data_IF_144784614029
#
_entry.id   IF_144784614029
#
_cell.length_a   1.000
_cell.length_b   1.000
_cell.length_c   1.000
_cell.angle_alpha   90.00
_cell.angle_beta   90.00
_cell.angle_gamma   90.00
#
_symmetry.space_group_name_H-M   'P 1'
#
loop_
_entity.id
_entity.type
_entity.pdbx_description
1 polymer ?
#
# COMPACT_ATOMS: atom_id res chain seq x y z
N UNK A 1 -12.57 16.77 10.29
CA UNK A 1 -13.24 15.64 9.52
C UNK A 1 -13.60 15.93 8.32
N UNK A 2 -12.84 15.28 7.71
CA UNK A 2 -13.04 15.58 5.77
C UNK A 2 -13.68 15.06 5.23
N UNK A 3 -15.10 15.47 5.20
CA UNK A 3 -15.70 14.59 4.37
C UNK A 3 -15.47 13.96 2.76
N UNK A 4 -16.17 13.25 2.67
CA UNK A 4 -15.72 12.59 0.58
C UNK A 4 -16.09 14.32 -0.23
N UNK A 5 -14.96 15.12 -0.78
CA UNK A 5 -15.71 15.90 -1.68
C UNK A 5 -15.01 14.73 -2.90
N UNK A 6 -15.69 14.51 -3.93
CA UNK A 6 -15.27 13.66 -5.49
C UNK A 6 -13.93 14.28 -5.42
N UNK A 7 -12.62 13.45 -4.74
CA UNK A 7 -11.22 13.70 -5.08
C UNK A 7 -10.69 12.61 -5.91
N UNK A 8 -11.15 11.81 -7.14
CA UNK A 8 -11.52 10.76 -7.64
C UNK A 8 -10.31 11.59 -8.64
N UNK A 9 -10.18 12.48 -8.94
CA UNK A 9 -9.26 13.03 -10.49
C UNK A 9 -7.83 13.44 -10.06
N UNK A 10 -7.38 14.22 -8.74
CA UNK A 10 -6.36 14.41 -8.35
C UNK A 10 -5.29 13.31 -7.96
N UNK A 11 -5.52 12.30 -7.50
CA UNK A 11 -5.31 11.08 -7.75
C UNK A 11 -4.88 9.94 -8.56
N UNK A 12 -5.30 10.32 -9.51
CA UNK A 12 -4.64 10.00 -10.87
C UNK A 12 -3.55 10.14 -11.55
N UNK A 13 -2.89 11.18 -11.10
CA UNK A 13 -1.60 11.89 -11.66
C UNK A 13 -0.66 11.43 -11.69
N UNK A 14 0.09 10.05 -10.61
CA UNK A 14 0.92 9.06 -10.55
C UNK A 14 0.75 7.79 -11.31
N UNK A 15 -0.68 7.51 -12.00
CA UNK A 15 -1.17 6.46 -12.40
C UNK A 15 -0.53 5.72 -13.57
N UNK A 16 0.33 4.67 -13.70
CA UNK A 16 0.49 4.05 -14.82
C UNK A 16 -0.16 4.39 -16.08
N UNK A 17 -1.07 3.63 -15.78
CA UNK A 17 -2.58 3.87 -16.73
C UNK A 17 -3.18 4.80 -17.06
N UNK A 18 -2.86 6.02 -16.35
CA UNK A 18 -3.62 7.52 -16.93
C UNK A 18 -2.46 7.99 -17.98
N UNK A 19 -2.82 8.06 -18.93
CA UNK A 19 -2.53 8.29 -20.79
C UNK A 19 -2.41 10.08 -20.92
N UNK A 20 -3.12 10.56 -20.08
CA UNK A 20 -3.21 11.91 -20.25
C UNK A 20 -1.84 12.44 -19.11
N UNK A 21 -1.28 11.62 -18.68
CA UNK A 21 0.18 12.31 -17.48
C UNK A 21 1.59 11.78 -18.01
N UNK A 22 2.83 12.24 -17.54
CA UNK A 22 4.08 11.62 -18.58
C UNK A 22 5.03 11.93 -17.33
N UNK A 23 4.27 10.78 -15.51
CA UNK A 23 5.01 10.58 -14.66
C UNK A 23 5.17 12.19 -14.08
N UNK A 24 6.32 12.05 -13.12
CA UNK A 24 6.93 13.10 -12.11
C UNK A 24 7.86 14.04 -12.53
N UNK A 25 8.85 13.73 -13.45
CA UNK A 25 10.04 13.76 -13.79
C UNK A 25 10.19 15.72 -14.36
N UNK A 26 8.80 15.90 -15.07
CA UNK A 26 8.87 17.46 -15.63
C UNK A 26 8.19 18.31 -14.77
N UNK A 27 8.49 19.19 -14.80
CA UNK A 27 7.75 20.73 -14.04
C UNK A 27 6.41 20.91 -14.25
N UNK A 28 6.15 20.62 -15.62
CA UNK A 28 4.82 20.87 -16.14
C UNK A 28 4.00 19.82 -16.28
N UNK A 29 4.07 18.38 -15.57
CA UNK A 29 3.62 17.15 -15.16
C UNK A 29 2.50 17.44 -14.08
N UNK A 30 1.86 17.81 -14.08
CA UNK A 30 0.71 17.52 -12.67
C UNK A 30 1.34 16.49 -11.49
N UNK A 31 1.86 15.84 -11.58
CA UNK A 31 2.21 15.08 -10.92
C UNK A 31 3.18 15.59 -10.14
N UNK A 32 4.65 16.29 -11.35
CA UNK A 32 5.95 16.88 -10.43
C UNK A 32 4.63 18.15 -9.42
N UNK A 33 4.03 18.53 -9.78
CA UNK A 33 3.80 19.74 -8.75
C UNK A 33 2.88 19.29 -7.23
N UNK A 34 2.27 18.05 -7.52
CA UNK A 34 1.82 17.58 -6.85
C UNK A 34 2.97 17.17 -5.78
N UNK A 35 3.46 16.42 -5.74
CA UNK A 35 4.68 16.48 -5.16
C UNK A 35 5.68 17.56 -4.76
N UNK A 36 5.46 18.20 -5.39
CA UNK A 36 6.18 19.80 -5.04
C UNK A 36 5.37 20.89 -3.94
N UNK A 37 3.92 20.55 -3.98
CA UNK A 37 2.87 20.89 -3.11
C UNK A 37 3.03 19.76 -1.79
N UNK A 38 3.48 18.57 -1.95
CA UNK A 38 3.17 17.84 -0.56
C UNK A 38 4.43 17.91 -0.14
N UNK A 39 5.80 18.19 -0.80
CA UNK A 39 7.14 18.80 -0.45
C UNK A 39 6.93 19.68 0.69
N UNK A 40 6.31 20.71 0.25
CA UNK A 40 5.81 22.23 1.38
C UNK A 40 5.15 22.07 1.99
N UNK A 41 3.80 20.92 2.00
CA UNK A 41 3.24 20.83 3.85
C UNK A 41 4.25 20.00 4.46
N UNK A 42 4.80 19.02 3.86
CA UNK A 42 5.67 17.98 4.79
C UNK A 42 6.80 19.15 5.49
N UNK A 43 7.44 19.99 5.02
CA UNK A 43 8.06 21.23 5.90
C UNK A 43 7.28 21.63 6.34
N UNK A 44 6.72 22.04 6.70
CA UNK A 44 5.89 23.08 7.39
C UNK A 44 5.03 22.43 8.37
N UNK A 45 4.48 20.66 8.40
CA UNK A 45 4.83 20.23 9.58
C UNK A 45 6.10 20.02 10.22
N UNK A 46 7.06 19.89 9.42
CA UNK A 46 8.31 19.53 10.38
C UNK A 46 8.68 20.80 11.10
N UNK A 47 8.79 21.96 10.23
CA UNK A 47 8.98 23.32 11.22
C UNK A 47 8.05 23.54 12.61
N UNK A 48 6.77 22.99 12.38
CA UNK A 48 5.87 22.95 13.30
C UNK A 48 5.92 21.62 14.14
N UNK A 49 6.92 21.25 14.43
CA UNK A 49 6.90 19.91 15.49
C UNK A 49 5.39 19.24 15.00
N UNK A 50 5.12 18.70 13.73
CA UNK A 50 3.76 18.03 13.84
C UNK A 50 3.91 16.74 12.73
N UNK A 51 2.88 15.85 13.31
CA UNK A 51 3.30 14.62 12.32
C UNK A 51 2.04 14.34 10.97
N UNK A 52 2.28 13.19 10.28
CA UNK A 52 1.36 13.54 9.01
C UNK A 52 1.17 11.37 9.03
N UNK A 53 -0.21 11.59 8.41
CA UNK A 53 -0.23 10.05 7.89
C UNK A 53 -0.77 11.14 6.48
N UNK A 54 0.21 10.06 5.28
CA UNK A 54 -0.31 9.73 3.88
C UNK A 54 -1.48 9.13 3.51
N UNK A 55 -2.61 9.50 2.83
CA UNK A 55 -3.33 9.01 2.22
C UNK A 55 -3.40 8.96 1.12
N UNK A 56 -3.73 8.12 -0.06
CA UNK A 56 -4.39 8.08 -1.11
C UNK A 56 -5.23 6.99 -1.62
N UNK A 57 -5.74 6.99 -2.77
CA UNK A 57 -6.82 6.01 -3.22
C UNK A 57 -5.38 4.55 -4.23
N UNK A 58 -4.80 5.14 -4.87
CA UNK A 58 -3.89 4.02 -5.67
C UNK A 58 -2.75 3.70 -4.49
N UNK A 59 -1.87 2.79 -4.70
CA UNK A 59 -0.97 2.48 -3.77
C UNK A 59 -0.02 2.68 -4.68
N UNK A 60 1.63 3.22 -4.36
CA UNK A 60 2.69 2.67 -4.96
C UNK A 60 3.44 1.24 -5.55
N UNK A 61 2.21 0.49 -5.92
CA UNK A 61 2.67 -0.96 -6.26
C UNK A 61 3.88 -0.62 -7.07
N UNK A 62 4.84 -1.21 -6.94
CA UNK A 62 6.46 -1.77 -7.58
C UNK A 62 6.92 -2.83 -7.87
N UNK A 63 5.73 -4.15 -7.94
CA UNK A 63 6.77 -5.28 -8.57
C UNK A 63 6.77 -5.78 -10.06
N UNK A 64 7.23 -6.82 -10.30
CA UNK A 64 7.37 -7.35 -12.12
C UNK A 64 5.67 -7.80 -12.59
N UNK A 65 5.20 -8.07 -11.99
CA UNK A 65 3.75 -8.41 -12.18
C UNK A 65 2.39 -6.86 -12.25
N UNK A 66 3.04 -5.93 -11.21
CA UNK A 66 2.44 -4.67 -11.36
C UNK A 66 3.14 -3.43 -11.02
N UNK A 67 3.16 -2.33 -11.34
CA UNK A 67 3.48 -0.98 -11.39
C UNK A 67 2.19 0.10 -11.17
N UNK A 68 2.11 0.12 -9.85
CA UNK A 68 0.86 1.30 -9.99
C UNK A 68 0.77 2.69 -10.74
N UNK A 69 2.37 2.95 -10.38
CA UNK A 69 2.79 4.31 -10.39
C UNK A 69 3.95 4.87 -11.42
N UNK A 70 4.09 5.40 -12.03
CA UNK A 70 5.06 5.73 -12.63
C UNK A 70 6.24 6.09 -12.36
N UNK A 71 7.74 5.16 -12.55
CA UNK A 71 8.80 5.32 -11.52
C UNK A 71 8.99 6.88 -11.27
N UNK A 72 9.40 7.17 -12.41
CA UNK A 72 9.41 8.84 -11.75
C UNK A 72 8.81 9.67 -10.71
N UNK A 73 7.29 9.60 -10.54
CA UNK A 73 6.42 9.34 -9.24
C UNK A 73 7.12 8.40 -8.09
N UNK A 74 7.19 7.04 -8.11
CA UNK A 74 7.73 6.08 -7.25
C UNK A 74 8.70 6.83 -6.98
N UNK A 75 9.88 7.07 -7.47
CA UNK A 75 10.96 7.54 -6.92
C UNK A 75 11.33 9.24 -6.23
N UNK A 76 9.86 9.38 -6.69
CA UNK A 76 10.29 10.93 -5.49
C UNK A 76 9.48 10.55 -3.96
N UNK A 77 8.26 9.80 -4.28
CA UNK A 77 7.32 9.31 -3.26
C UNK A 77 8.13 8.48 -2.01
N UNK A 78 9.31 7.51 -2.64
CA UNK A 78 9.82 6.64 -1.72
C UNK A 78 11.11 7.86 -1.43
N UNK A 79 11.43 8.97 -1.82
CA UNK A 79 12.52 10.16 -1.84
C UNK A 79 12.20 10.65 -0.74
N UNK A 80 10.43 10.87 -0.40
CA UNK A 80 10.24 12.04 0.59
C UNK A 80 9.75 11.16 1.58
N UNK A 81 9.17 9.71 1.82
CA UNK A 81 9.17 9.02 2.75
C UNK A 81 10.69 8.67 3.38
N UNK A 82 11.40 9.08 2.56
CA UNK A 82 12.62 8.67 3.44
C UNK A 82 13.29 10.18 4.28
N UNK A 83 13.14 11.55 2.97
CA UNK A 83 13.27 12.25 3.74
C UNK A 83 12.45 13.25 4.59
N UNK A 84 11.38 13.28 4.81
CA UNK A 84 10.18 12.89 5.76
C UNK A 84 9.84 12.55 6.84
N UNK A 85 10.84 11.43 7.15
CA UNK A 85 11.15 10.27 8.15
C UNK A 85 10.51 10.02 9.56
N UNK A 86 10.86 11.64 9.88
CA UNK A 86 10.83 12.12 11.11
C UNK A 86 9.20 12.60 11.14
N UNK A 87 8.60 12.96 10.21
CA UNK A 87 7.51 13.61 10.35
C UNK A 87 6.19 12.41 10.10
N UNK A 88 6.29 11.44 9.03
CA UNK A 88 5.48 10.41 8.58
C UNK A 88 5.37 9.64 9.35
N UNK A 89 4.32 9.48 9.82
CA UNK A 89 3.82 8.09 10.98
C UNK A 89 2.99 6.92 10.12
N UNK A 90 2.91 6.93 8.87
CA UNK A 90 2.43 5.43 8.03
C UNK A 90 1.66 6.26 6.59
N UNK A 91 1.30 5.59 6.10
CA UNK A 91 0.94 5.64 4.68
C UNK A 91 -0.17 4.67 4.05
N UNK A 92 -1.48 5.68 3.83
CA UNK A 92 -2.66 4.33 3.90
C UNK A 92 -2.87 4.54 2.56
N UNK A 93 -3.82 2.97 1.85
CA UNK A 93 -4.15 3.46 0.75
C UNK A 93 -5.21 2.63 0.03
N UNK A 94 -5.76 2.33 -0.53
CA UNK A 94 -6.89 1.11 -1.03
C UNK A 94 -6.66 0.69 -2.80
N UNK A 95 -7.67 0.62 -3.13
CA UNK A 95 -7.84 0.74 -5.24
C UNK A 95 -7.78 -0.96 -5.53
N UNK A 96 -6.79 -2.08 -4.61
CA UNK A 96 -6.63 -3.25 -4.85
C UNK A 96 -7.31 -4.41 -4.82
N UNK A 97 -8.18 -3.75 -4.00
CA UNK A 97 -9.22 -4.84 -2.86
C UNK A 97 -8.85 -5.83 -2.52
N UNK A 98 -7.42 -5.87 -1.83
CA UNK A 98 -6.80 -6.70 -1.17
C UNK A 98 -6.16 -6.20 0.39
N UNK A 99 -5.97 -7.09 0.72
CA UNK A 99 -5.17 -6.75 2.41
C UNK A 99 -3.88 -7.10 2.27
N UNK A 100 -3.22 -6.35 2.12
CA UNK A 100 -1.88 -6.10 2.40
C UNK A 100 -0.82 -5.11 2.50
N UNK A 101 0.38 -5.23 2.31
CA UNK A 101 1.21 -3.95 2.82
C UNK A 101 2.37 -3.96 1.97
N UNK A 102 3.16 -2.84 2.06
CA UNK A 102 4.24 -2.81 0.95
C UNK A 102 5.57 -2.48 1.58
N UNK A 103 6.75 -2.54 1.34
CA UNK A 103 7.75 -2.27 1.56
C UNK A 103 8.08 -1.23 0.69
N UNK A 104 8.91 -0.03 0.99
CA UNK A 104 9.51 0.99 -0.12
C UNK A 104 11.04 0.78 0.67
N UNK A 105 12.24 0.37 -0.28
CA UNK A 105 13.59 0.37 -0.21
C UNK A 105 13.96 1.58 -0.46
N UNK A 106 14.72 1.97 0.21
CA UNK A 106 15.46 3.53 0.00
C UNK A 106 16.71 2.90 -1.05
N UNK A 107 17.21 1.89 -0.75
CA UNK A 107 18.14 1.18 -1.77
C UNK A 107 18.32 1.50 -3.37
N UNK A 108 16.61 1.33 -3.86
CA UNK A 108 15.97 1.44 -4.87
C UNK A 108 15.62 2.85 -5.64
N UNK A 109 16.16 3.44 -4.88
CA UNK A 109 16.22 5.33 -5.09
C UNK A 109 17.61 5.07 -5.68
N UNK A 110 17.25 5.90 -7.50
CA UNK A 110 18.67 6.07 -8.24
C UNK A 110 19.31 6.87 -7.53
N UNK A 111 20.49 7.36 -8.04
CA UNK A 111 21.40 8.01 -7.63
C UNK A 111 21.21 9.45 -8.37
N UNK A 112 20.26 9.39 -9.66
CA UNK A 112 20.42 10.74 -10.41
C UNK A 112 19.34 11.04 -8.89
N UNK A 113 17.86 10.65 -8.67
CA UNK A 113 16.81 11.27 -8.05
C UNK A 113 17.50 11.82 -6.49
N UNK A 114 18.16 10.91 -6.02
CA UNK A 114 18.96 11.40 -4.32
C UNK A 114 20.16 12.67 -5.10
N UNK A 115 19.85 13.22 -6.38
CA UNK A 115 20.83 14.31 -6.23
C UNK A 115 19.97 15.48 -7.08
N UNK A 116 18.99 15.00 -6.87
CA UNK A 116 17.48 15.98 -7.59
C UNK A 116 17.24 16.08 -9.16
N UNK A 117 17.58 14.68 -9.92
CA UNK A 117 18.01 14.83 -10.95
C UNK A 117 17.21 13.56 -11.64
N UNK A 118 16.01 13.86 -12.42
CA UNK A 118 15.43 12.22 -13.08
C UNK A 118 14.93 12.51 -14.28
N UNK A 119 15.12 11.46 -15.71
CA UNK A 119 14.91 11.40 -16.71
C UNK A 119 13.52 10.88 -16.84
N UNK A 120 12.44 11.39 -17.66
CA UNK A 120 11.14 10.83 -17.64
C UNK A 120 10.72 9.07 -17.98
N UNK A 121 10.80 8.09 -18.01
CA UNK A 121 10.14 6.81 -18.76
C UNK A 121 10.27 6.86 -20.00
N UNK A 122 10.51 5.51 -20.56
CA UNK A 122 10.57 5.53 -22.36
C UNK A 122 9.38 5.24 -22.44
N UNK A 123 8.58 5.91 -23.50
CA UNK A 123 7.73 5.46 -24.37
C UNK A 123 7.56 3.66 -24.47
N UNK A 124 9.18 3.01 -25.22
CA UNK A 124 9.14 1.65 -25.33
C UNK A 124 9.06 0.81 -23.96
N UNK A 125 9.09 1.46 -22.47
CA UNK A 125 9.21 0.73 -21.24
C UNK A 125 7.75 0.64 -20.55
N UNK A 126 7.04 1.95 -21.00
CA UNK A 126 5.73 2.11 -20.89
C UNK A 126 4.69 1.37 -21.44
N UNK A 127 5.14 0.77 -22.74
CA UNK A 127 4.51 0.12 -23.56
C UNK A 127 4.34 -1.16 -23.46
N UNK A 128 5.80 -1.76 -22.88
CA UNK A 128 6.04 -3.17 -22.29
C UNK A 128 5.53 -3.46 -20.63
N UNK A 129 5.22 -2.30 -20.47
CA UNK A 129 4.09 -2.99 -19.09
C UNK A 129 2.95 -2.53 -18.65
N UNK A 130 2.20 -2.13 -19.95
CA UNK A 130 1.33 -1.82 -20.62
C UNK A 130 0.67 -3.29 -21.26
N UNK A 131 1.91 -3.72 -21.87
CA UNK A 131 1.76 -4.93 -22.67
C UNK A 131 1.50 -6.62 -22.24
N UNK A 132 2.31 -6.51 -20.97
CA UNK A 132 2.31 -7.96 -20.31
C UNK A 132 0.70 -8.00 -19.61
N UNK A 133 -0.30 -8.39 -19.94
CA UNK A 133 -1.44 -8.20 -19.44
C UNK A 133 -2.19 -9.59 -18.75
N UNK A 134 -2.49 -8.90 -17.41
CA UNK A 134 -3.40 -9.75 -16.85
C UNK A 134 -4.17 -8.55 -16.13
N UNK A 135 -4.34 -7.67 -16.38
CA UNK A 135 -5.47 -6.58 -15.91
C UNK A 135 -6.07 -6.29 -16.97
N UNK A 136 -7.47 -5.86 -16.35
CA UNK A 136 -8.57 -4.94 -17.15
C UNK A 136 -8.64 -3.24 -16.69
N UNK A 137 -8.32 -2.27 -16.87
CA UNK A 137 -8.16 -1.00 -16.60
C UNK A 137 -6.98 -0.59 -15.66
N UNK A 138 -6.56 -1.72 -15.07
CA UNK A 138 -5.41 -1.34 -13.98
C UNK A 138 -6.06 -1.93 -12.29
N UNK A 139 -7.32 -2.30 -12.30
CA UNK A 139 -7.56 -3.03 -11.39
C UNK A 139 -7.50 -4.18 -11.05
N UNK A 140 -7.19 -4.69 -9.97
CA UNK A 140 -6.42 -6.32 -9.65
C UNK A 140 -7.36 -7.12 -9.66
N UNK A 141 -7.51 -8.01 -10.73
CA UNK A 141 -8.81 -8.78 -10.32
C UNK A 141 -8.33 -10.22 -9.84
N UNK A 142 -9.42 -10.70 -9.12
CA UNK A 142 -9.46 -11.98 -8.09
C UNK A 142 -7.68 -12.54 -8.66
N UNK A 143 -7.88 -12.94 -10.37
CA UNK A 143 -7.32 -13.99 -10.49
C UNK A 143 -5.35 -13.20 -11.01
N UNK A 144 -5.79 -11.62 -10.90
CA UNK A 144 -4.50 -11.23 -10.93
C UNK A 144 -3.78 -11.32 -9.74
N UNK A 145 -4.64 -11.25 -8.47
CA UNK A 145 -4.51 -10.66 -7.57
C UNK A 145 -3.37 -11.81 -6.58
N UNK A 146 -3.28 -13.42 -7.07
CA UNK A 146 -2.41 -14.49 -6.56
C UNK A 146 -0.79 -13.82 -7.61
N UNK A 147 -0.46 -13.35 -8.58
CA UNK A 147 0.72 -13.21 -9.30
C UNK A 147 0.67 -12.23 -8.37
N UNK A 148 0.34 -10.73 -7.89
CA UNK A 148 0.66 -9.79 -7.70
C UNK A 148 1.36 -10.34 -5.98
N UNK A 149 0.90 -11.27 -5.39
CA UNK A 149 0.89 -11.16 -4.23
C UNK A 149 2.42 -12.43 -3.66
N UNK A 150 2.57 -13.27 -4.96
CA UNK A 150 3.23 -13.81 -5.34
C UNK A 150 5.09 -13.35 -5.73
N UNK A 151 4.53 -12.18 -6.33
CA UNK A 151 5.31 -11.43 -6.70
C UNK A 151 6.26 -10.70 -5.40
N UNK A 152 5.52 -10.15 -4.68
CA UNK A 152 5.82 -9.36 -3.45
C UNK A 152 6.07 -10.36 -2.59
N UNK A 153 5.50 -11.18 -2.18
CA UNK A 153 6.55 -12.90 -1.27
C UNK A 153 7.70 -12.97 -2.01
N UNK A 154 7.81 -13.08 -3.36
CA UNK A 154 9.22 -13.24 -4.26
C UNK A 154 10.27 -11.92 -3.66
N UNK A 155 9.65 -11.07 -3.53
CA UNK A 155 10.78 -9.33 -2.90
C UNK A 155 11.02 -9.31 -1.25
N UNK A 156 10.34 -10.03 -1.09
CA UNK A 156 9.91 -10.14 0.50
C UNK A 156 11.73 -11.35 0.98
N UNK A 157 11.38 -12.18 0.10
CA UNK A 157 12.40 -13.40 0.44
C UNK A 157 13.73 -13.11 0.04
N UNK A 158 13.78 -11.90 -0.41
CA UNK A 158 15.48 -11.14 -0.36
C UNK A 158 15.90 -10.01 0.34
N UNK A 159 14.68 -9.95 1.19
CA UNK A 159 15.46 -8.64 2.32
C UNK A 159 16.14 -9.14 2.84
N UNK A 160 17.50 -8.72 3.85
CA UNK A 160 18.38 -9.10 4.54
C UNK A 160 17.61 -9.62 5.86
N UNK A 161 18.72 -11.05 6.09
CA UNK A 161 18.02 -12.14 7.55
C UNK A 161 19.08 -12.26 8.34
N UNK A 162 19.18 -12.17 9.78
CA UNK A 162 19.93 -12.39 10.39
C UNK A 162 20.95 -13.50 10.44
N UNK A 163 22.42 -13.47 10.78
CA UNK A 163 23.67 -14.32 10.29
C UNK A 163 23.44 -16.03 10.65
N UNK A 164 22.55 -15.99 12.20
CA UNK A 164 22.27 -17.52 12.69
C UNK A 164 21.55 -18.18 11.62
N UNK A 165 21.94 -19.96 11.32
CA UNK A 165 21.16 -20.76 10.90
C UNK A 165 20.09 -21.38 12.17
N UNK A 166 20.35 -21.04 13.88
CA UNK A 166 19.40 -21.16 14.58
C UNK A 166 18.71 -19.79 14.99
N UNK A 167 18.77 -18.60 14.37
CA UNK A 167 17.84 -17.29 14.15
C UNK A 167 17.33 -17.30 13.09
N UNK A 168 17.02 -18.25 12.34
CA UNK A 168 15.67 -18.50 10.93
C UNK A 168 14.25 -18.16 11.64
N UNK A 169 13.87 -18.44 13.35
CA UNK A 169 12.92 -18.13 13.66
C UNK A 169 12.91 -16.90 14.66
N UNK A 170 13.85 -16.24 14.78
CA UNK A 170 14.10 -14.76 16.00
C UNK A 170 13.47 -13.62 15.14
N UNK A 171 12.91 -12.79 15.60
CA UNK A 171 12.47 -11.32 15.73
C UNK A 171 13.42 -10.74 15.37
N UNK A 172 13.66 -9.97 14.47
CA UNK A 172 14.69 -8.68 14.19
C UNK A 172 14.98 -7.65 15.84
N UNK A 173 13.81 -7.65 16.62
CA UNK A 173 13.56 -7.36 17.88
C UNK A 173 14.32 -7.53 18.53
N UNK A 174 14.44 -9.15 19.09
CA UNK A 174 15.53 -9.91 19.80
C UNK A 174 16.75 -9.98 19.59
N UNK A 175 17.02 -9.82 17.95
CA UNK A 175 18.50 -9.72 17.45
C UNK A 175 19.50 -8.21 18.18
N UNK A 176 18.35 -7.23 18.01
CA UNK A 176 18.47 -5.96 18.06
C UNK A 176 18.84 -5.92 20.17
N UNK A 177 18.33 -6.60 20.84
CA UNK A 177 18.63 -6.42 22.37
C UNK A 177 19.47 -7.50 22.51
N UNK A 178 20.03 -8.61 21.91
CA UNK A 178 21.04 -9.31 22.49
C UNK A 178 22.18 -8.40 21.72
N UNK A 179 22.09 -8.01 20.49
CA UNK A 179 23.32 -7.37 20.26
C UNK A 179 23.88 -5.44 20.60
N UNK A 180 22.67 -5.34 21.49
CA UNK A 180 22.83 -4.34 22.25
C UNK A 180 23.52 -4.95 23.83
N UNK A 181 23.27 -5.51 24.37
CA UNK A 181 23.69 -6.36 25.16
C UNK A 181 24.97 -6.52 25.29
N UNK A 182 25.52 -7.18 24.12
CA UNK A 182 27.07 -7.52 23.88
C UNK A 182 27.49 -6.17 23.84
N UNK A 183 26.83 -5.12 23.06
CA UNK A 183 27.92 -3.60 22.94
C UNK A 183 28.13 -2.91 24.21
N UNK A 184 27.00 -2.51 25.15
CA UNK A 184 26.90 -2.27 26.51
C UNK A 184 27.64 -2.98 27.38
N UNK A 185 28.23 -4.61 27.68
CA UNK A 185 29.73 -4.82 28.49
C UNK A 185 30.07 -4.38 27.58
N UNK A 186 30.66 -4.13 26.28
CA UNK A 186 32.20 -3.48 25.88
C UNK A 186 32.63 -2.41 25.76
N UNK A 187 31.45 -1.51 26.22
CA UNK A 187 31.44 -0.06 26.42
C UNK A 187 31.95 0.82 27.81
N UNK A 188 31.42 -0.90 28.60
CA UNK A 188 31.45 -0.45 29.91
C UNK A 188 33.45 -1.01 30.58
N UNK A 189 33.80 -1.73 29.98
CA UNK A 189 34.88 -2.72 30.08
C UNK A 189 35.94 -1.63 29.26
N UNK A 190 36.21 -0.79 28.52
CA UNK A 190 37.15 0.26 28.22
C UNK A 190 37.40 1.82 28.44
N UNK A 191 37.15 2.00 29.93
CA UNK A 191 37.10 3.21 29.76
C UNK A 191 38.51 4.42 29.82
N UNK A 192 39.28 3.72 29.58
CA UNK A 192 41.04 3.99 29.43
C UNK A 192 41.61 4.55 27.73
N UNK A 193 40.81 4.51 26.86
CA UNK A 193 41.36 4.80 25.10
C UNK A 193 40.74 6.43 24.72
N UNK A 194 40.09 6.84 25.45
CA UNK A 194 39.73 8.47 25.11
C UNK A 194 41.13 9.20 24.79
N UNK A 195 41.94 9.06 24.75
CA UNK A 195 43.15 10.04 24.28
C UNK A 195 44.33 9.34 23.55
N UNK A 196 43.92 9.29 22.48
CA UNK A 196 44.99 9.88 20.72
C UNK A 196 44.13 9.59 19.23
N UNK A 197 44.36 11.09 19.21
CA UNK A 197 44.03 11.40 17.54
C UNK A 197 44.92 10.58 16.59
N UNK A 198 44.47 9.46 16.32
CA UNK A 198 45.28 9.19 14.94
C UNK A 198 44.45 8.57 13.88
N UNK A 199 44.82 9.16 12.82
CA UNK A 199 43.48 9.34 11.74
C UNK A 199 44.13 7.96 11.08
N UNK A 200 43.35 7.00 11.52
CA UNK A 200 43.32 5.90 10.54
C UNK A 200 41.97 5.56 9.26
N UNK A 201 42.98 5.02 8.80
CA UNK A 201 42.55 5.11 7.03
C UNK A 201 41.67 3.99 7.26
N UNK A 202 40.73 4.01 6.09
CA UNK A 202 38.95 3.07 6.59
C UNK A 202 40.00 1.72 6.02
N UNK A 203 40.16 1.11 6.64
CA UNK A 203 40.31 -0.93 6.34
C UNK A 203 38.95 -1.44 5.28
N UNK A 204 39.33 -1.26 4.07
CA UNK A 204 38.26 -1.72 3.33
C UNK A 204 38.39 -3.26 3.45
N UNK A 205 37.07 -3.73 3.77
CA UNK A 205 36.53 -5.22 3.80
C UNK A 205 35.90 -6.23 5.15
N UNK A 206 35.55 -4.92 5.74
CA UNK A 206 34.64 -5.72 6.96
C UNK A 206 33.40 -5.96 6.30
N UNK A 207 32.63 -6.86 6.18
CA UNK A 207 31.30 -7.38 5.87
C UNK A 207 30.26 -6.37 6.78
N UNK A 208 29.59 -5.63 6.08
CA UNK A 208 28.23 -4.91 6.85
C UNK A 208 27.54 -5.73 7.47
N UNK A 209 27.16 -5.29 8.77
CA UNK A 209 26.10 -6.45 9.61
C UNK A 209 24.82 -6.05 9.47
N UNK A 210 24.10 -7.19 9.77
CA UNK A 210 22.86 -7.34 9.42
C UNK A 210 22.03 -5.98 9.77
N UNK A 211 22.33 -5.13 10.87
CA UNK A 211 21.64 -3.88 11.48
C UNK A 211 22.04 -2.81 10.19
N UNK A 212 23.57 -3.04 9.54
CA UNK A 212 23.56 -2.17 8.81
C UNK A 212 22.53 -2.11 7.36
N UNK A 213 22.39 -4.10 7.18
CA UNK A 213 22.16 -4.06 5.73
C UNK A 213 20.48 -3.52 5.66
N UNK A 214 19.90 -3.55 6.97
CA UNK A 214 18.10 -3.05 7.39
C UNK A 214 18.23 -1.33 7.70
N UNK A 215 20.00 -0.65 7.62
CA UNK A 215 19.27 0.65 7.98
C UNK A 215 19.57 1.19 9.32
N UNK A 216 20.05 0.20 10.32
CA UNK A 216 20.06 0.21 11.59
C UNK A 216 19.44 -0.51 12.19
N UNK A 217 19.11 -0.16 13.66
CA UNK A 217 17.80 -0.88 14.97
C UNK A 217 17.00 -1.11 14.53
N UNK A 218 16.43 0.56 13.70
CA UNK A 218 14.84 0.51 13.60
C UNK A 218 14.81 0.71 11.93
N UNK A 219 15.72 -0.54 11.24
CA UNK A 219 14.90 -0.56 10.01
C UNK A 219 14.73 0.62 8.59
N UNK A 220 15.60 1.86 9.48
CA UNK A 220 15.57 3.21 8.50
C UNK A 220 15.63 3.00 7.17
N UNK A 221 16.60 1.88 6.45
CA UNK A 221 16.20 1.26 5.14
C UNK A 221 14.70 1.10 3.95
N UNK A 222 13.92 1.12 4.84
CA UNK A 222 12.54 1.52 4.56
C UNK A 222 11.57 1.93 4.90
N UNK A 223 10.50 2.12 4.29
CA UNK A 223 8.76 2.69 4.60
C UNK A 223 8.12 1.85 4.46
N UNK A 224 6.61 1.75 5.10
CA UNK A 224 5.34 0.98 4.83
C UNK A 224 4.49 1.86 4.09
N UNK A 225 3.81 1.15 3.63
CA UNK A 225 2.37 1.46 3.11
C UNK A 225 1.54 0.68 3.13
N UNK A 226 0.48 0.90 3.44
CA UNK A 226 -0.72 -0.45 4.01
C UNK A 226 -1.67 -0.13 2.86
N UNK A 227 -2.41 -0.88 2.38
CA UNK A 227 -3.34 -1.12 1.73
C UNK A 227 -4.23 -1.77 2.41
N UNK A 228 -5.52 -1.18 2.55
CA UNK A 228 -7.30 -1.73 2.90
C UNK A 228 -7.57 -2.19 1.42
N UNK A 229 -8.45 -3.22 2.20
CA UNK A 229 -9.51 -4.59 1.45
C UNK A 229 -10.75 -3.45 0.60
N UNK A 230 -11.44 -3.57 0.53
CA UNK A 230 -12.81 -2.87 -0.49
C UNK A 230 -13.96 -2.30 0.52
N UNK A 231 -14.08 -1.43 0.70
CA UNK A 231 -15.64 -0.69 1.00
C UNK A 231 -16.21 -1.17 0.38
N UNK A 232 -16.33 -1.60 -0.86
CA UNK A 232 -17.66 -1.82 -1.90
C UNK A 232 -18.25 -3.30 -1.98
N UNK A 233 -19.68 -3.57 -1.95
CA UNK A 233 -19.70 -4.52 -1.68
C UNK A 233 -20.34 -5.65 -2.82
N UNK A 234 -18.93 -5.26 -3.79
CA UNK A 234 -18.77 -6.71 -4.82
C UNK A 234 -17.91 -7.36 -4.10
N UNK A 235 -16.97 -6.98 -2.81
CA UNK A 235 -16.77 -7.63 -1.70
C UNK A 235 -17.09 -7.73 -0.51
N UNK A 236 -16.66 -8.16 0.47
CA UNK A 236 -16.74 -7.60 1.61
C UNK A 236 -16.59 -6.55 2.18
N UNK A 237 -17.29 -5.83 2.00
CA UNK A 237 -16.81 -4.10 2.94
C UNK A 237 -16.13 -4.61 4.00
N UNK A 238 -14.74 -3.79 3.98
CA UNK A 238 -14.18 -4.04 5.49
C UNK A 238 -13.85 -2.28 6.02
N UNK A 239 -13.75 -2.59 7.08
CA UNK A 239 -13.13 -0.97 7.47
C UNK A 239 -12.00 -1.45 8.86
N UNK A 240 -11.00 -1.07 8.88
CA UNK A 240 -9.76 -0.87 9.03
C UNK A 240 -9.73 0.57 10.30
N UNK A 241 -9.50 0.32 12.22
CA UNK A 241 -9.49 1.25 13.21
C UNK A 241 -8.18 1.06 13.96
N UNK A 242 -7.41 2.00 13.40
CA UNK A 242 -6.23 2.01 13.95
C UNK A 242 -6.24 2.86 15.58
N UNK A 243 -5.16 2.07 16.41
CA UNK A 243 -4.80 2.96 17.40
C UNK A 243 -3.75 3.68 17.46
N UNK A 244 -3.06 4.50 18.22
CA UNK A 244 -2.12 4.97 18.20
C UNK A 244 -1.66 5.79 19.21
N UNK A 245 -0.41 6.10 19.77
CA UNK A 245 0.24 6.80 21.30
C UNK A 245 -0.56 7.72 21.24
N UNK A 246 -1.06 8.19 22.64
CA UNK A 246 -1.70 9.58 22.51
C UNK A 246 -0.48 10.33 24.01
N UNK A 247 0.39 9.31 24.50
CA UNK A 247 1.40 9.67 25.92
C UNK A 247 1.62 11.35 25.93
N UNK A 248 1.51 12.00 26.60
CA UNK A 248 1.96 13.45 26.38
C UNK A 248 1.20 14.72 25.60
N UNK A 249 0.42 13.95 24.92
CA UNK A 249 -1.39 14.53 24.58
C UNK A 249 -2.27 15.36 25.52
N UNK A 250 -2.53 14.19 27.03
CA UNK A 250 -3.61 14.60 27.49
C UNK A 250 -3.48 15.72 28.60
N UNK A 251 -2.27 16.61 28.74
CA UNK A 251 -2.11 18.20 28.97
C UNK A 251 -2.82 18.99 28.32
N UNK A 252 -2.64 18.77 26.48
CA UNK A 252 -3.08 19.85 25.71
C UNK A 252 -4.26 20.01 25.55
N UNK A 253 -4.72 21.05 26.45
CA UNK A 253 -6.44 21.76 25.61
C UNK A 253 -5.96 22.23 24.59
N UNK A 254 -6.90 21.27 23.64
CA UNK A 254 -7.22 21.74 22.17
C UNK A 254 -8.43 22.94 22.74
N UNK A 255 -8.28 24.10 22.20
CA UNK A 255 -8.71 24.92 21.95
C UNK A 255 -9.42 24.41 20.85
N UNK A 256 -10.90 24.33 21.05
CA UNK A 256 -12.09 24.43 20.04
C UNK A 256 -11.92 25.45 19.09
N UNK A 257 -11.07 24.72 17.86
CA UNK A 257 -11.24 25.70 16.48
C UNK A 257 -11.59 27.22 16.69
N UNK A 258 -10.94 28.01 17.05
CA UNK A 258 -11.78 30.08 16.81
C UNK A 258 -11.60 30.01 15.21
N UNK A 259 -12.77 30.07 14.93
CA UNK A 259 -13.36 29.86 13.24
C UNK A 259 -12.20 31.06 12.70
N UNK A 260 -11.61 31.64 13.75
CA UNK A 260 -10.18 32.46 12.67
C UNK A 260 -9.41 32.36 12.07
N UNK A 261 -8.47 30.98 12.03
CA UNK A 261 -7.87 30.45 11.53
C UNK A 261 -8.05 29.85 10.35
N UNK A 262 -9.24 30.11 9.76
CA UNK A 262 -10.24 29.21 8.21
C UNK A 262 -9.24 30.64 7.17
N UNK A 263 -8.68 31.43 7.41
CA UNK A 263 -8.27 32.45 6.20
C UNK A 263 -6.80 32.07 5.30
N UNK A 264 -6.40 30.92 5.85
CA UNK A 264 -5.44 30.78 4.99
C UNK A 264 -5.51 29.50 4.33
N UNK A 265 -6.38 28.49 4.75
CA UNK A 265 -6.93 27.63 3.88
C UNK A 265 -8.03 27.80 2.97
N UNK A 266 -8.72 29.01 3.26
CA UNK A 266 -9.75 29.65 2.58
C UNK A 266 -9.56 29.88 0.86
N UNK A 267 -8.21 30.36 0.94
CA UNK A 267 -7.35 30.68 -0.66
C UNK A 267 -6.94 29.56 -1.55
N UNK A 268 -6.49 28.40 -0.55
CA UNK A 268 -6.39 27.21 -1.17
C UNK A 268 -7.60 26.33 -1.68
N UNK A 269 -8.54 26.41 -0.54
CA UNK A 269 -10.25 25.75 -0.83
C UNK A 269 -10.95 26.49 -2.38
N UNK A 270 -10.83 28.16 -1.90
CA UNK A 270 -10.97 28.91 -3.34
C UNK A 270 -10.37 28.90 -4.33
N UNK A 271 -9.24 28.38 -4.67
CA UNK A 271 -8.48 27.93 -5.75
C UNK A 271 -8.80 26.91 -6.36
N UNK A 272 -9.19 25.78 -5.28
CA UNK A 272 -9.35 24.90 -5.77
C UNK A 272 -11.17 24.58 -6.05
N UNK A 273 -11.70 25.08 -5.63
CA UNK A 273 -13.28 24.95 -5.96
C UNK A 273 -13.90 26.26 -7.55
N UNK A 274 -13.05 27.04 -7.91
CA UNK A 274 -12.63 27.84 -8.81
C UNK A 274 -12.72 27.48 -10.43
N UNK A 275 -12.28 26.16 -10.36
CA UNK A 275 -12.65 24.67 -11.38
C UNK A 275 -13.70 24.31 -12.08
N UNK A 276 -14.55 25.05 -12.60
CA UNK A 276 -15.84 24.81 -12.94
C UNK A 276 -15.39 22.70 -13.45
N UNK A 277 -16.07 21.41 -12.77
CA UNK A 277 -16.17 20.58 -13.44
C UNK A 277 -16.45 20.36 -14.60
N UNK A 278 -16.05 20.68 -15.77
CA UNK A 278 -16.72 20.68 -17.07
C UNK A 278 -17.03 18.76 -17.07
N UNK A 279 -18.36 18.71 -17.55
CA UNK A 279 -18.49 17.83 -18.20
C UNK A 279 -17.72 16.50 -18.40
N UNK A 280 -17.68 15.03 -18.32
CA UNK A 280 -17.51 14.36 -18.71
C UNK A 280 -17.25 13.67 -19.96
N UNK A 281 -17.67 14.14 -20.71
CA UNK A 281 -17.67 14.13 -22.00
C UNK A 281 -16.79 14.88 -22.93
N UNK A 282 -16.30 16.05 -21.96
CA UNK A 282 -15.96 16.91 -22.40
C UNK A 282 -14.46 16.94 -21.99
N UNK A 283 -14.01 16.54 -20.94
CA UNK A 283 -12.87 15.87 -21.03
C UNK A 283 -12.25 15.22 -21.23
N UNK A 284 -13.02 13.71 -21.54
CA UNK A 284 -12.39 12.61 -22.79
C UNK A 284 -12.02 13.30 -23.56
N UNK A 285 -12.94 14.14 -24.37
CA UNK A 285 -12.36 14.64 -25.69
C UNK A 285 -11.66 15.68 -25.36
N UNK A 286 -11.30 16.26 -24.98
CA UNK A 286 -9.65 16.84 -24.22
C UNK A 286 -8.20 16.15 -23.79
N UNK A 287 -8.55 15.46 -22.91
CA UNK A 287 -7.60 14.12 -23.21
C UNK A 287 -7.43 13.33 -24.28
N UNK A 288 -8.56 13.03 -25.23
CA UNK A 288 -7.97 12.32 -26.56
C UNK A 288 -7.24 13.50 -27.15
N UNK A 289 -7.44 14.75 -27.26
CA UNK A 289 -7.00 15.72 -27.96
C UNK A 289 -5.68 16.10 -27.65
N UNK A 290 -5.44 16.45 -26.35
CA UNK A 290 -4.12 16.01 -25.56
C UNK A 290 -2.82 15.10 -26.06
N UNK A 291 -3.56 13.68 -26.38
CA UNK A 291 -2.97 12.60 -26.03
C UNK A 291 -2.44 12.31 -28.16
N UNK A 292 -3.71 13.13 -28.75
CA UNK A 292 -2.91 13.09 -30.55
C UNK A 292 -1.91 14.30 -30.54
N UNK A 293 -2.00 15.23 -29.95
CA UNK A 293 -0.60 15.81 -30.17
C UNK A 293 0.62 15.60 -28.95
N UNK A 294 0.52 14.76 -28.28
CA UNK A 294 1.58 14.10 -27.41
C UNK A 294 2.27 13.08 -28.38
N UNK A 295 1.43 12.20 -29.19
CA UNK A 295 2.07 11.11 -29.85
C UNK A 295 3.24 11.80 -31.04
N UNK A 296 2.51 12.76 -31.36
CA UNK A 296 3.36 13.48 -32.38
C UNK A 296 4.94 14.19 -31.64
N UNK A 297 4.54 14.41 -30.50
CA UNK A 297 6.00 14.96 -29.96
C UNK A 297 7.01 14.15 -29.51
N UNK A 298 6.28 13.23 -28.46
CA UNK A 298 7.26 12.02 -28.10
C UNK A 298 7.86 10.73 -29.36
N UNK A 299 7.46 11.20 -30.29
CA UNK A 299 8.29 10.44 -31.78
C UNK A 299 9.20 10.82 -31.99
N UNK A 300 9.18 12.45 -31.99
CA UNK A 300 10.35 13.19 -32.21
C UNK A 300 11.57 13.51 -31.18
N UNK A 301 11.15 13.24 -30.13
CA UNK A 301 12.28 13.37 -28.95
C UNK A 301 12.51 12.21 -28.37
N UNK A 302 12.36 11.09 -29.22
CA UNK A 302 12.97 9.68 -28.56
C UNK A 302 14.19 9.41 -29.27
N UNK A 303 14.83 10.18 -30.08
CA UNK A 303 15.81 10.24 -30.63
C UNK A 303 17.29 11.28 -30.01
N UNK A 304 16.62 11.99 -29.22
CA UNK A 304 18.16 13.11 -28.55
C UNK A 304 18.13 12.50 -26.82
N UNK A 305 19.53 12.49 -26.47
CA UNK A 305 19.67 12.54 -25.34
C UNK A 305 18.76 12.76 -24.12
N UNK A 306 18.42 11.54 -23.57
CA UNK A 306 17.05 11.99 -22.56
C UNK A 306 18.07 12.90 -21.85
N UNK A 307 16.77 14.47 -21.79
CA UNK A 307 16.86 15.28 -20.64
C UNK A 307 17.02 15.16 -19.46
N UNK A 308 17.32 15.47 -18.99
CA UNK A 308 16.99 15.20 -16.98
C UNK A 308 16.83 16.59 -16.57
N UNK A 309 15.58 16.53 -15.79
CA UNK A 309 14.91 17.10 -15.46
C UNK A 309 15.64 17.55 -13.51
N UNK A 310 15.43 19.21 -13.44
CA UNK A 310 15.97 19.21 -12.05
C UNK A 310 14.71 19.97 -10.88
N UNK A 311 14.90 18.91 -9.97
CA UNK A 311 13.94 19.59 -8.83
C UNK A 311 14.61 19.50 -7.43
N UNK A 312 13.62 20.09 -6.89
CA UNK A 312 13.82 20.38 -4.91
C UNK A 312 14.39 19.07 -4.19
N UNK A 313 15.24 18.78 -4.02
CA UNK A 313 14.88 17.44 -2.96
C UNK A 313 15.04 18.23 -1.10
N UNK A 314 14.38 17.38 -0.78
CA UNK A 314 14.31 18.05 1.29
C UNK A 314 15.21 17.71 1.79
N UNK A 315 16.16 18.14 2.58
CA UNK A 315 16.78 17.65 3.61
C UNK A 315 15.70 16.88 4.47
N UNK A 316 16.94 15.75 4.58
CA UNK A 316 16.37 14.69 5.46
C UNK A 316 16.62 14.92 7.05
N UNK A 317 16.33 14.55 8.55
CA UNK A 317 16.67 15.07 9.50
C UNK A 317 17.58 14.85 9.96
N UNK A 318 18.06 15.31 11.06
CA UNK A 318 19.77 15.13 11.25
C UNK A 318 20.47 13.69 11.44
N UNK A 319 21.07 13.43 11.39
CA UNK A 319 21.67 11.70 11.47
C UNK A 319 22.21 11.64 13.27
N UNK A 320 21.65 12.91 14.04
CA UNK A 320 21.56 13.10 15.81
C UNK A 320 20.64 12.55 16.27
N UNK A 321 19.31 13.07 15.12
CA UNK A 321 18.23 12.95 15.33
C UNK A 321 17.56 11.71 15.73
N UNK A 322 16.49 11.39 16.34
CA UNK A 322 15.84 9.93 16.96
C UNK A 322 15.53 9.64 15.97
N UNK A 323 15.02 8.63 15.23
CA UNK A 323 13.97 7.74 14.31
C UNK A 323 12.57 8.71 14.56
N UNK A 324 11.57 8.61 13.35
CA UNK A 324 10.70 9.07 13.45
C UNK A 324 9.43 8.54 14.16
N UNK A 325 7.80 8.94 14.18
CA UNK A 325 7.10 8.18 15.17
C UNK A 325 6.78 6.75 14.63
N UNK A 326 6.91 6.68 12.73
CA UNK A 326 6.74 5.28 12.25
C UNK A 326 7.80 4.19 12.85
N UNK A 327 8.68 4.66 13.17
CA UNK A 327 9.92 3.70 13.25
C UNK A 327 10.62 3.27 14.66
N UNK A 328 10.15 3.98 15.98
CA UNK A 328 10.13 3.95 17.01
C UNK A 328 9.03 4.47 17.67
N UNK A 329 9.14 3.67 18.91
CA UNK A 329 7.58 4.32 19.68
C UNK A 329 7.52 5.65 20.28
N UNK A 330 6.65 6.24 20.18
CA UNK A 330 7.01 7.94 20.89
C UNK A 330 5.09 8.27 20.29
N UNK A 331 5.49 9.34 20.80
CA UNK A 331 3.68 9.86 20.21
C UNK A 331 3.29 10.03 18.76
N UNK A 332 2.33 9.96 19.04
CA UNK A 332 1.27 9.37 17.43
C UNK A 332 1.54 8.22 16.72
N UNK A 333 2.91 7.17 16.97
CA UNK A 333 3.07 6.17 16.58
C UNK A 333 1.91 5.13 16.46
N UNK A 334 1.58 4.60 15.42
CA UNK A 334 0.37 3.54 15.12
C UNK A 334 0.81 1.95 16.12
N UNK A 335 -0.29 1.80 17.16
CA UNK A 335 0.30 0.96 17.97
C UNK A 335 -0.27 -0.43 17.46
N UNK A 336 -2.06 -0.43 17.17
CA UNK A 336 -2.45 -1.64 16.80
C UNK A 336 -3.29 -1.47 15.87
N UNK A 337 -4.10 -2.59 14.87
CA UNK A 337 -5.00 -2.12 14.39
C UNK A 337 -6.30 -3.47 14.54
N UNK A 338 -7.44 -2.95 14.59
CA UNK A 338 -8.65 -3.70 14.15
C UNK A 338 -9.53 -3.57 13.18
N UNK A 339 -9.70 -4.87 12.19
CA UNK A 339 -10.27 -4.68 11.30
C UNK A 339 -11.73 -5.64 11.40
N UNK A 340 -12.52 -5.18 10.96
CA UNK A 340 -13.98 -5.37 10.92
C UNK A 340 -14.44 -5.39 9.21
N UNK A 341 -15.31 -6.53 9.06
CA UNK A 341 -15.58 -6.73 7.64
C UNK A 341 -17.04 -7.38 7.96
N UNK A 342 -18.25 -7.01 6.90
CA UNK A 342 -19.73 -6.96 6.92
C UNK A 342 -19.66 -8.50 5.92
N UNK A 343 -20.24 -9.45 6.51
CA UNK A 343 -20.34 -10.88 6.02
C UNK A 343 -21.42 -10.63 4.88
N UNK A 344 -21.72 -10.11 3.80
CA UNK A 344 -22.45 -10.28 2.91
C UNK A 344 -23.65 -11.46 2.63
N UNK A 345 -22.56 -12.28 2.60
CA UNK A 345 -23.47 -13.80 1.99
C UNK A 345 -24.28 -14.15 3.53
N UNK A 346 -23.92 -13.84 4.54
CA UNK A 346 -24.39 -14.04 5.49
C UNK A 346 -26.33 -13.01 5.94
N UNK A 347 -25.36 -11.59 5.46
CA UNK A 347 -26.85 -10.71 5.45
C UNK A 347 -27.60 -10.52 5.06
N UNK A 348 -27.33 -10.99 3.55
CA UNK A 348 -28.10 -11.12 2.40
C UNK A 348 -29.19 -11.87 2.70
N UNK A 349 -29.06 -13.00 3.32
CA UNK A 349 -29.49 -14.08 3.60
C UNK A 349 -30.58 -15.15 2.46
N UNK A 350 -29.22 -15.00 1.48
CA UNK A 350 -29.87 -15.63 -0.22
C UNK A 350 -29.72 -16.94 0.16
N UNK A 351 -29.60 -18.01 0.41
CA UNK A 351 -29.75 -19.71 0.52
C UNK A 351 -30.52 -20.20 1.86
N UNK A 352 -31.82 -18.95 2.00
CA UNK A 352 -32.36 -19.63 3.10
C UNK A 352 -33.97 -19.80 2.51
N UNK A 353 -34.38 -19.78 0.93
CA UNK A 353 -34.87 -20.06 0.58
C UNK A 353 -35.53 -21.49 -0.44
N UNK A 354 -35.29 -22.66 0.96
CA UNK A 354 -35.40 -23.69 0.88
C UNK A 354 -35.31 -24.56 2.34
N UNK A 355 -36.36 -23.95 2.92
CA UNK A 355 -36.98 -24.55 4.17
C UNK A 355 -38.07 -25.04 4.19
N UNK A 356 -39.12 -24.62 3.52
CA UNK A 356 -40.17 -24.23 3.59
C UNK A 356 -41.35 -24.84 2.69
N UNK A 357 -40.60 -25.84 1.89
CA UNK A 357 -41.92 -26.65 1.22
C UNK A 357 -41.15 -27.88 1.26
N UNK A 358 -41.91 -28.45 1.70
CA UNK A 358 -41.77 -30.12 2.31
C UNK A 358 -42.42 -30.58 1.07
N UNK A 359 -41.47 -31.55 0.46
CA UNK A 359 -41.74 -33.21 -0.02
C UNK A 359 -40.53 -33.68 -0.02
N UNK A 360 -40.48 -34.78 1.39
CA UNK A 360 -39.62 -35.79 2.13
C UNK A 360 -39.07 -36.88 0.71
N UNK A 361 -38.34 -36.15 0.11
CA UNK A 361 -37.54 -37.80 -0.35
C UNK A 361 -36.47 -38.49 0.21
N UNK A 362 -36.63 -40.25 -0.27
CA UNK A 362 -35.94 -41.09 0.39
C UNK A 362 -34.57 -41.53 -0.54
N UNK A 363 -33.53 -41.03 -0.29
CA UNK A 363 -32.25 -41.35 0.01
C UNK A 363 -30.99 -40.37 0.10
N UNK A 364 -29.83 -40.33 0.80
CA UNK A 364 -29.56 -39.49 2.09
C UNK A 364 -28.10 -39.53 1.42
N UNK A 365 -27.77 -39.68 -0.04
CA UNK A 365 -26.16 -39.97 -0.14
C UNK A 365 -26.02 -39.36 -1.38
N UNK A 366 -26.68 -38.60 -2.24
CA UNK A 366 -26.19 -38.06 -3.39
C UNK A 366 -26.21 -37.01 -3.09
N UNK A 367 -25.32 -36.01 -3.93
CA UNK A 367 -24.67 -34.42 -3.97
C UNK A 367 -25.89 -34.01 -4.71
N UNK A 368 -26.83 -33.20 -3.94
CA UNK A 368 -27.73 -32.52 -4.40
C UNK A 368 -27.59 -31.76 -5.54
N UNK A 369 -26.14 -31.02 -5.49
CA UNK A 369 -25.65 -29.27 -5.97
C UNK A 369 -24.29 -29.96 -6.42
N UNK A 370 -24.15 -29.84 -8.06
CA UNK A 370 -23.04 -29.14 -8.60
C UNK A 370 -22.42 -28.07 -9.06
N UNK A 371 -21.63 -27.03 -8.19
CA UNK A 371 -21.29 -25.76 -9.03
C UNK A 371 -22.74 -25.09 -8.53
N UNK A 372 -23.39 -25.13 -7.62
CA UNK A 372 -24.75 -24.37 -7.37
C UNK A 372 -25.88 -25.06 -8.44
N UNK A 373 -25.82 -26.22 -9.11
CA UNK A 373 -26.99 -26.25 -10.06
C UNK A 373 -27.42 -27.31 -9.46
N UNK A 374 -28.63 -27.47 -9.20
CA UNK A 374 -29.87 -28.66 -8.39
C UNK A 374 -29.80 -29.82 -9.48
N UNK A 375 -29.43 -31.16 -9.24
CA UNK A 375 -29.60 -32.15 -10.36
C UNK A 375 -30.59 -32.89 -9.65
N UNK A 376 -31.57 -33.59 -10.60
CA UNK A 376 -32.46 -34.83 -10.17
C UNK A 376 -32.02 -36.22 -9.54
N UNK A 377 -33.27 -36.73 -9.45
CA UNK A 377 -33.00 -38.79 -9.24
C UNK A 377 -32.11 -39.15 -10.23
N UNK A 378 -31.91 -38.81 -10.98
CA UNK A 378 -31.89 -39.00 -12.53
C UNK A 378 -30.47 -38.78 -13.07
N UNK A 379 -29.82 -38.07 -12.26
CA UNK A 379 -28.60 -36.92 -12.44
C UNK A 379 -28.76 -36.43 -13.74
N UNK A 380 -29.36 -35.29 -14.13
CA UNK A 380 -29.95 -34.72 -14.69
C UNK A 380 -29.66 -33.16 -14.28
N UNK A 381 -28.96 -32.22 -14.91
CA UNK A 381 -28.88 -30.81 -14.54
C UNK A 381 -30.52 -29.84 -14.09
N UNK A 382 -31.22 -30.02 -13.33
CA UNK A 382 -32.29 -29.19 -13.78
C UNK A 382 -32.10 -27.73 -14.15
N UNK A 383 -33.11 -27.45 -14.96
CA UNK A 383 -32.67 -26.30 -15.90
C UNK A 383 -33.10 -24.94 -14.99
N UNK A 384 -33.72 -24.71 -13.81
CA UNK A 384 -34.15 -23.80 -12.60
C UNK A 384 -32.94 -22.89 -12.63
N UNK A 385 -31.80 -23.61 -13.10
CA UNK A 385 -30.47 -22.57 -12.72
C UNK A 385 -30.07 -21.71 -14.24
N UNK A 386 -30.83 -22.12 -15.20
CA UNK A 386 -30.03 -21.86 -16.91
C UNK A 386 -31.02 -20.00 -16.77
N UNK A 387 -30.24 -19.09 -16.87
CA UNK A 387 -30.83 -17.65 -17.53
C UNK A 387 -30.40 -18.15 -19.16
N UNK A 388 -31.77 -18.20 -19.78
CA UNK A 388 -31.96 -18.01 -21.30
C UNK A 388 -31.53 -16.79 -21.73
N UNK A 389 -30.52 -16.17 -22.72
CA UNK A 389 -30.33 -15.30 -23.52
C UNK A 389 -31.31 -14.22 -24.34
N UNK A 390 -31.04 -13.16 -23.93
CA UNK A 390 -32.60 -11.95 -24.74
C UNK A 390 -32.50 -12.90 -26.05
N UNK A 391 -33.56 -13.56 -26.60
CA UNK A 391 -34.29 -13.27 -27.92
C UNK A 391 -35.92 -13.41 -27.48
N UNK A 392 -36.44 -12.21 -27.67
CA UNK A 392 -37.88 -12.12 -28.02
C UNK A 392 -39.53 -12.22 -27.44
N UNK A 393 -39.57 -10.79 -26.45
CA UNK A 393 -41.09 -10.19 -26.17
C UNK A 393 -41.51 -11.38 -25.69
N UNK A 394 -41.49 -10.66 -24.04
CA UNK A 394 -42.62 -11.10 -23.06
C UNK A 394 -42.90 -12.39 -22.79
N UNK A 395 -42.12 -13.60 -21.50
CA UNK A 395 -43.23 -13.87 -20.67
C UNK A 395 -42.22 -13.64 -19.11
N UNK A 396 -43.27 -13.83 -18.32
CA UNK A 396 -42.85 -14.08 -16.82
C UNK A 396 -41.95 -13.57 -15.97
N UNK A 397 -42.11 -11.83 -16.02
CA UNK A 397 -41.16 -11.78 -14.52
C UNK A 397 -41.92 -12.32 -13.77
N UNK A 398 -41.73 -13.49 -12.78
CA UNK A 398 -42.07 -13.75 -11.46
C UNK A 398 -41.09 -12.60 -10.50
N UNK A 399 -42.59 -11.93 -9.67
CA UNK A 399 -41.69 -11.29 -8.70
C UNK A 399 -40.17 -11.70 -7.90
N UNK A 400 -38.89 -10.85 -8.23
CA UNK A 400 -37.67 -11.75 -7.34
C UNK A 400 -38.40 -11.58 -6.18
N UNK A 401 -38.50 -13.03 -5.14
CA UNK A 401 -38.47 -12.97 -4.17
C UNK A 401 -37.77 -11.85 -2.81
N UNK A 402 -38.72 -10.63 -1.88
CA UNK A 402 -38.34 -9.81 -1.86
C UNK A 402 -37.00 -10.24 -0.48
N UNK A 403 -35.96 -9.97 -0.66
CA UNK A 403 -34.79 -10.12 -0.35
C UNK A 403 -34.90 -9.97 1.48
N UNK A 404 -34.84 -10.94 2.33
CA UNK A 404 -35.02 -10.73 3.58
C UNK A 404 -33.93 -10.56 4.15
N UNK A 405 -32.60 -9.79 4.33
CA UNK A 405 -32.09 -9.24 4.67
C UNK A 405 -31.68 -9.48 6.08
N UNK A 406 -30.55 -10.08 6.73
CA UNK A 406 -30.59 -9.98 8.32
C UNK A 406 -29.59 -8.69 8.34
N UNK A 407 -29.94 -8.11 9.85
CA UNK A 407 -29.48 -6.72 10.14
C UNK A 407 -27.73 -6.25 9.55
N UNK A 408 -27.52 -5.40 9.08
CA UNK A 408 -26.29 -5.53 8.82
C UNK A 408 -25.35 -4.97 9.63
N UNK A 409 -23.88 -5.49 10.19
CA UNK A 409 -23.60 -5.28 10.77
C UNK A 409 -22.25 -5.76 10.69
N UNK A 410 -21.08 -5.27 11.41
CA UNK A 410 -19.54 -5.59 11.15
C UNK A 410 -19.31 -6.19 12.16
N UNK A 411 -18.60 -7.25 11.76
CA UNK A 411 -17.86 -8.76 12.50
C UNK A 411 -16.27 -8.33 12.64
N UNK A 412 -15.39 -8.89 13.96
CA UNK A 412 -14.25 -8.41 14.02
C UNK A 412 -13.36 -9.79 12.55
N UNK A 413 -12.90 -9.27 11.81
CA UNK A 413 -11.87 -10.06 11.29
C UNK A 413 -10.88 -10.44 12.09
N UNK A 414 -10.17 -9.29 12.42
CA UNK A 414 -8.73 -9.68 12.85
C UNK A 414 -8.31 -8.23 14.19
N UNK A 415 -7.73 -8.61 14.73
CA UNK A 415 -6.99 -7.93 15.77
C UNK A 415 -5.54 -8.06 15.94
N UNK A 416 -4.80 -6.95 15.86
CA UNK A 416 -3.34 -7.27 15.75
C UNK A 416 -2.57 -7.70 17.27
N UNK A 417 -3.75 -7.18 18.31
CA UNK A 417 -3.84 -6.97 19.41
C UNK A 417 -3.60 -8.89 20.16
N UNK A 418 -4.25 -9.57 19.74
CA UNK A 418 -4.56 -10.71 19.90
C UNK A 418 -4.26 -11.69 18.80
N UNK A 419 -3.60 -10.91 17.92
CA UNK A 419 -2.93 -11.96 16.74
C UNK A 419 -1.95 -13.44 17.06
N UNK A 420 -2.09 -14.52 17.50
CA UNK A 420 -1.48 -15.25 17.01
C UNK A 420 -0.18 -15.85 15.70
N UNK A 421 -1.08 -15.55 14.45
CA UNK A 421 -0.50 -15.91 13.58
C UNK A 421 0.82 -14.90 13.05
N UNK A 422 0.09 -13.87 13.13
CA UNK A 422 1.35 -12.61 12.04
C UNK A 422 2.54 -12.25 13.47
N UNK A 423 1.47 -12.21 14.72
CA UNK A 423 2.38 -11.87 16.12
C UNK A 423 3.28 -10.25 15.50
N UNK A 424 1.91 -9.66 15.28
CA UNK A 424 2.58 -8.42 15.01
C UNK A 424 2.22 -7.47 16.37
N UNK A 425 3.76 -7.86 17.11
CA UNK A 425 3.20 -7.00 18.03
C UNK A 425 3.12 -5.26 18.28
N UNK A 426 3.71 -4.88 17.78
CA UNK A 426 3.53 -3.35 17.02
C UNK A 426 3.74 -3.33 15.85
N UNK A 427 3.24 -1.29 15.40
CA UNK A 427 2.84 -1.29 13.47
C UNK A 427 4.21 -0.82 13.80
N UNK A 428 5.26 -0.24 14.31
CA UNK A 428 6.38 -0.17 14.01
C UNK A 428 7.52 -0.42 12.30
N UNK A 429 7.97 -0.08 11.68
CA UNK A 429 8.48 -0.47 10.59
C UNK A 429 8.96 -1.35 10.55
N UNK A 430 10.29 -1.94 11.94
CA UNK A 430 11.00 -2.84 11.73
C UNK A 430 10.09 -3.95 12.38
N UNK A 431 8.82 -4.29 12.31
CA UNK A 431 7.82 -5.19 12.40
C UNK A 431 7.46 -5.47 11.27
N UNK A 432 6.58 -4.53 10.80
CA UNK A 432 6.54 -4.69 9.26
C UNK A 432 7.89 -5.45 8.52
N UNK A 433 8.90 -5.02 8.46
CA UNK A 433 10.02 -5.46 8.04
C UNK A 433 10.25 -7.04 8.53
N UNK A 434 10.27 -7.31 9.50
CA UNK A 434 9.95 -8.38 10.45
C UNK A 434 9.08 -9.39 9.73
N UNK A 435 7.95 -9.44 9.57
CA UNK A 435 6.66 -9.81 9.32
C UNK A 435 7.18 -10.39 7.55
N UNK A 436 7.49 -9.34 7.17
CA UNK A 436 7.48 -9.39 5.69
C UNK A 436 8.72 -10.49 5.21
N UNK A 437 9.83 -10.25 6.32
CA UNK A 437 10.86 -11.50 6.13
C UNK A 437 10.28 -12.73 6.38
N UNK A 438 9.91 -12.94 7.54
CA UNK A 438 9.26 -14.24 8.14
C UNK A 438 8.04 -14.79 7.07
N UNK A 439 6.88 -14.39 6.05
CA UNK A 439 6.40 -14.48 5.10
C UNK A 439 6.86 -14.61 4.26
N UNK A 440 8.08 -14.11 3.72
CA UNK A 440 9.19 -14.47 2.67
C UNK A 440 9.86 -15.92 2.67
N UNK A 441 10.44 -16.20 3.47
CA UNK A 441 11.23 -17.25 4.44
C UNK A 441 10.68 -18.86 4.35
N UNK A 442 8.81 -18.57 4.47
CA UNK A 442 7.80 -19.73 4.76
C UNK A 442 7.97 -21.08 3.69
N UNK A 443 8.65 -20.48 2.67
CA UNK A 443 8.67 -21.45 1.42
C UNK A 443 9.89 -22.67 1.17
N UNK A 444 11.35 -21.85 2.07
CA UNK A 444 12.43 -22.59 2.53
C UNK A 444 12.61 -23.77 2.43
N UNK A 445 11.06 -24.40 3.60
CA UNK A 445 10.83 -25.38 4.44
C UNK A 445 10.69 -26.41 3.79
N UNK A 446 9.46 -25.97 2.64
CA UNK A 446 8.16 -27.00 2.06
C UNK A 446 8.97 -27.58 0.71
N UNK A 447 9.68 -26.36 0.08
CA UNK A 447 10.46 -27.15 -1.32
C UNK A 447 11.51 -28.13 -0.80
N UNK A 448 12.28 -28.36 0.31
CA UNK A 448 13.00 -29.69 0.24
C UNK A 448 12.17 -31.10 0.72
N UNK A 449 10.73 -30.72 1.40
CA UNK A 449 10.10 -31.89 1.80
C UNK A 449 9.46 -32.18 0.69
N UNK A 450 9.23 -31.88 -0.60
CA UNK A 450 8.40 -32.38 -2.18
C UNK A 450 9.80 -33.07 -2.59
N UNK A 451 10.96 -33.07 -2.63
CA UNK A 451 11.92 -33.37 -3.17
C UNK A 451 12.45 -34.99 -3.14
N UNK A 452 11.88 -35.60 -1.88
CA UNK A 452 12.23 -37.06 -1.29
C UNK A 452 10.80 -37.66 -1.35
N UNK A 453 10.25 -38.35 -2.44
CA UNK A 453 8.97 -39.19 -2.28
C UNK A 453 9.28 -40.09 -3.49
#
# INVERSE_FOLDING_TARGET
MWGQTSGADKLRYFFTSNSAVDGCAKRKEPGYEQFEWLRVQLQIMRDRGMSAILIGHVPPARVDSKESWDETCWQKYTLWERQYRDVIVGSLFGHMNIDHFMLQDFHHIKKGAKKGQMAPQSSKTKAQIQGGGLLTDGEITVASASDYLVDLRYWWSKLPSPPSKKSKGRSIAEYVDEESDEEDVSFWQNPLSVFSKSKKKPKHGKKKSFLDKIGGRYAERYSVSLVAPSVVPNYFPTIRVFSYNTTGLDRLTVSTVSDQETFTNSLIQKLAMDHDFADDDTYTRDTESILRKKHKNSEKESLKKRKKYKFKVPKGPSKSSPPGPAYSPQTLTFTSYTQYFANLTHINNDFVAEAESSSSSINGASPQTIFGLHIDAEGRIEDRGWKEGKHGKHQGKKPRLKPRPKKFRFEVEYDTRTDGRYKLGDLTVRSFVDLARRIGEGDRGETEAFGRG
#
